data_IF_982066707098
#
_entry.id   IF_982066707098
#
_cell.length_a   1.000
_cell.length_b   1.000
_cell.length_c   1.000
_cell.angle_alpha   90.00
_cell.angle_beta   90.00
_cell.angle_gamma   90.00
#
_symmetry.space_group_name_H-M   'P 1'
#
loop_
_entity.id
_entity.type
_entity.pdbx_description
1 polymer ?
#
# COMPACT_ATOMS: atom_id res chain seq x y z
N UNK A 1 6.98 18.89 -16.44
CA UNK A 1 7.64 17.59 -15.07
C UNK A 1 6.83 16.39 -16.18
N UNK A 2 7.57 15.41 -16.35
CA UNK A 2 7.28 14.23 -17.10
C UNK A 2 6.71 13.35 -16.47
N UNK A 3 5.33 13.12 -16.65
CA UNK A 3 4.83 12.24 -15.66
C UNK A 3 4.87 11.00 -15.64
N UNK A 4 5.32 10.53 -17.01
CA UNK A 4 6.12 8.71 -16.30
C UNK A 4 7.05 8.72 -15.97
N UNK A 5 8.23 9.62 -16.03
CA UNK A 5 9.30 9.25 -15.85
C UNK A 5 9.51 8.91 -14.58
N UNK A 6 8.27 10.07 -13.48
CA UNK A 6 8.14 10.36 -12.13
C UNK A 6 7.72 9.01 -11.63
N UNK A 7 6.89 8.58 -12.39
CA UNK A 7 5.59 7.28 -12.03
C UNK A 7 6.27 5.78 -12.26
N UNK A 8 7.14 6.21 -13.26
CA UNK A 8 7.91 4.57 -13.43
C UNK A 8 9.34 4.63 -12.90
N UNK A 9 9.71 5.64 -12.71
CA UNK A 9 11.11 5.73 -11.88
C UNK A 9 10.95 4.94 -10.41
N UNK A 10 12.17 4.55 -10.14
CA UNK A 10 12.06 3.93 -8.69
C UNK A 10 12.22 4.76 -7.07
N UNK A 11 11.97 4.29 -6.08
CA UNK A 11 12.98 5.22 -4.97
C UNK A 11 14.25 5.48 -5.00
N UNK A 12 14.58 6.64 -3.94
CA UNK A 12 16.11 6.79 -3.87
C UNK A 12 16.50 5.78 -2.79
N UNK A 13 17.78 5.65 -2.69
CA UNK A 13 18.21 4.81 -1.41
C UNK A 13 18.29 5.54 -0.34
N UNK A 14 18.32 4.94 0.94
CA UNK A 14 18.24 5.90 2.28
C UNK A 14 19.09 4.98 3.53
N UNK A 15 19.78 5.59 3.95
CA UNK A 15 20.52 5.10 4.76
C UNK A 15 20.10 4.59 6.36
N UNK A 16 19.82 3.85 6.41
CA UNK A 16 19.59 3.30 7.75
C UNK A 16 20.81 3.23 8.78
N UNK A 17 20.70 3.93 9.88
CA UNK A 17 21.14 3.64 10.99
C UNK A 17 21.36 1.98 11.62
N UNK A 18 22.45 1.87 12.20
CA UNK A 18 23.08 0.36 12.15
C UNK A 18 22.44 0.42 13.62
N UNK A 19 22.60 0.90 14.54
CA UNK A 19 21.49 0.87 16.51
C UNK A 19 21.57 2.03 16.93
N UNK A 20 20.71 2.21 17.93
CA UNK A 20 19.62 1.44 17.88
C UNK A 20 18.37 1.10 17.33
N UNK A 21 17.64 0.10 16.52
CA UNK A 21 16.35 0.21 16.19
C UNK A 21 15.11 -0.36 16.42
N UNK A 22 14.00 0.43 16.34
CA UNK A 22 12.58 -0.27 17.17
C UNK A 22 12.43 -1.40 16.88
N UNK A 23 11.89 -1.53 18.21
CA UNK A 23 11.05 -3.18 18.29
C UNK A 23 10.01 -3.50 17.29
N UNK A 24 9.79 -4.64 17.32
CA UNK A 24 8.61 -5.04 17.21
C UNK A 24 7.27 -4.60 17.44
N UNK A 25 5.98 -4.08 16.47
CA UNK A 25 4.75 -4.26 17.57
C UNK A 25 4.26 -5.21 17.84
N UNK A 26 3.23 -5.24 19.13
CA UNK A 26 2.64 -6.36 19.63
C UNK A 26 1.53 -6.60 19.54
N UNK A 27 0.94 -6.43 18.01
CA UNK A 27 -0.78 -6.35 18.07
C UNK A 27 -0.52 -8.07 17.25
N UNK A 28 -2.11 -8.49 17.42
CA UNK A 28 -2.41 -9.62 17.81
C UNK A 28 -2.91 -9.87 16.54
N UNK A 29 -3.38 -9.09 15.41
CA UNK A 29 -4.25 -9.47 14.30
C UNK A 29 -3.29 -9.54 13.02
N UNK A 30 -4.37 -11.12 12.57
CA UNK A 30 -4.13 -11.27 12.09
C UNK A 30 -4.96 -12.57 10.64
N UNK A 31 -4.35 -12.86 9.50
CA UNK A 31 -5.43 -12.77 8.70
C UNK A 31 -5.04 -14.50 8.52
N UNK A 32 -5.46 -15.37 8.40
CA UNK A 32 -5.59 -17.15 8.04
C UNK A 32 -5.16 -17.16 6.38
N UNK A 33 -4.77 -18.19 6.31
CA UNK A 33 -4.18 -18.42 5.16
C UNK A 33 -5.51 -18.08 3.82
N UNK A 34 -6.62 -19.16 4.38
CA UNK A 34 -7.48 -19.34 3.46
C UNK A 34 -8.31 -17.23 3.02
N UNK A 35 -7.71 -16.60 3.73
CA UNK A 35 -8.14 -15.40 3.62
C UNK A 35 -7.18 -14.07 2.73
N UNK A 36 -5.86 -14.89 2.18
CA UNK A 36 -4.98 -14.63 1.82
C UNK A 36 -4.80 -14.95 0.21
N UNK A 37 -5.06 -14.65 -0.57
CA UNK A 37 -5.11 -15.23 -2.33
C UNK A 37 -4.44 -14.25 -3.24
N UNK A 38 -3.94 -15.13 -4.11
CA UNK A 38 -3.10 -14.09 -5.33
C UNK A 38 -3.82 -13.25 -5.62
N UNK A 39 -3.47 -12.14 -6.56
CA UNK A 39 -3.83 -11.42 -7.50
C UNK A 39 -3.08 -11.93 -8.54
N UNK A 40 -3.47 -12.70 -9.47
CA UNK A 40 -2.31 -12.96 -10.61
C UNK A 40 -2.97 -11.94 -11.88
N UNK A 41 -3.87 -11.26 -11.95
CA UNK A 41 -3.85 -10.08 -12.99
C UNK A 41 -3.24 -9.05 -12.48
N UNK A 42 -2.74 -8.52 -11.56
CA UNK A 42 -2.23 -7.44 -10.85
C UNK A 42 -1.26 -6.61 -12.00
N UNK A 43 -0.29 -7.25 -12.60
CA UNK A 43 1.02 -6.86 -13.29
C UNK A 43 -0.03 -6.29 -14.66
N UNK A 44 -0.93 -6.88 -14.94
CA UNK A 44 -1.76 -6.66 -16.10
C UNK A 44 -2.77 -5.68 -15.87
N UNK A 45 -3.60 -5.62 -14.84
CA UNK A 45 -4.33 -4.74 -14.55
C UNK A 45 -3.60 -3.30 -13.90
N UNK A 46 -2.20 -3.24 -13.75
CA UNK A 46 -1.57 -1.91 -13.29
C UNK A 46 -0.78 -1.20 -14.48
N UNK A 47 -0.80 -2.51 -15.32
CA UNK A 47 -0.34 -1.88 -17.11
C UNK A 47 -1.42 -1.32 -17.94
N UNK A 48 -2.13 -1.85 -17.51
CA UNK A 48 -3.62 -1.43 -18.14
C UNK A 48 -4.36 -0.10 -18.50
N UNK A 49 -3.98 0.81 -16.82
CA UNK A 49 -4.27 1.62 -15.96
C UNK A 49 -2.98 2.99 -16.66
N UNK A 50 -1.74 1.96 -16.15
CA UNK A 50 -0.43 3.22 -16.30
C UNK A 50 -0.46 3.17 -17.64
N UNK A 51 -0.16 2.65 -18.87
CA UNK A 51 -0.02 3.01 -20.18
C UNK A 51 -0.91 3.41 -21.18
N UNK A 52 -2.30 3.10 -20.60
CA UNK A 52 -3.68 4.35 -20.94
C UNK A 52 -3.65 5.30 -20.46
N UNK A 53 -2.59 6.10 -19.47
CA UNK A 53 -2.41 7.78 -19.32
C UNK A 53 -0.97 8.22 -19.17
N UNK A 54 -0.60 7.64 -19.03
CA UNK A 54 1.06 7.62 -19.15
C UNK A 54 2.27 6.99 -20.29
N UNK A 55 1.65 6.05 -21.07
CA UNK A 55 2.09 5.59 -22.10
C UNK A 55 2.80 4.66 -21.55
N UNK A 56 3.67 3.88 -22.90
CA UNK A 56 5.00 2.64 -22.14
C UNK A 56 5.70 2.63 -21.26
N UNK A 57 6.22 2.10 -20.36
CA UNK A 57 7.38 1.97 -19.91
C UNK A 57 8.16 1.67 -20.29
N UNK A 58 9.40 2.58 -20.41
CA UNK A 58 10.33 2.69 -21.44
C UNK A 58 11.55 1.88 -20.55
N UNK A 59 12.33 0.97 -21.30
CA UNK A 59 13.68 0.59 -20.39
C UNK A 59 14.21 1.91 -19.94
N UNK A 60 14.69 2.14 -19.13
CA UNK A 60 15.42 3.14 -18.57
C UNK A 60 16.78 2.59 -18.52
N UNK A 61 18.34 3.26 -18.80
CA UNK A 61 19.56 3.35 -18.39
C UNK A 61 19.31 3.06 -16.97
N UNK A 62 20.53 2.40 -16.66
CA UNK A 62 20.88 2.61 -15.00
C UNK A 62 21.58 3.51 -14.91
N UNK A 63 20.85 4.42 -14.55
CA UNK A 63 21.44 5.67 -13.87
C UNK A 63 21.74 4.89 -12.49
N UNK A 64 22.95 5.23 -12.05
CA UNK A 64 23.31 5.02 -9.86
C UNK A 64 21.85 5.43 -9.51
N UNK A 65 21.52 4.92 -8.76
CA UNK A 65 20.32 5.08 -7.58
C UNK A 65 20.97 7.03 -7.14
N UNK A 66 20.04 7.37 -6.83
CA UNK A 66 19.95 8.87 -6.44
C UNK A 66 20.14 8.37 -4.83
N UNK A 67 21.31 8.90 -4.28
CA UNK A 67 22.07 8.90 -2.84
C UNK A 67 21.31 9.47 -2.01
N UNK A 68 20.92 8.14 -0.83
CA UNK A 68 19.58 8.87 0.40
C UNK A 68 21.27 9.82 0.99
N UNK A 69 20.45 11.05 1.58
CA UNK A 69 21.40 11.72 2.56
C UNK A 69 20.35 11.94 3.71
N UNK A 70 19.09 11.26 4.05
CA UNK A 70 18.27 11.22 5.06
C UNK A 70 18.68 9.70 5.51
N UNK A 71 19.00 9.64 7.59
CA UNK A 71 19.59 9.04 8.28
C UNK A 71 18.09 8.28 8.76
N UNK A 72 18.00 7.05 8.93
CA UNK A 72 16.15 6.36 8.77
C UNK A 72 16.55 5.38 10.37
N UNK A 73 16.41 5.59 11.35
CA UNK A 73 16.49 4.42 12.49
C UNK A 73 14.96 3.96 13.10
N UNK A 74 13.75 4.51 12.72
CA UNK A 74 12.49 4.00 13.39
C UNK A 74 11.35 4.20 11.84
N UNK A 75 10.82 3.81 12.49
CA UNK A 75 8.91 3.47 11.33
C UNK A 75 8.72 4.77 10.84
N UNK A 76 8.59 6.39 11.43
CA UNK A 76 8.22 7.83 11.24
C UNK A 76 9.19 7.94 10.11
N UNK A 77 10.60 7.71 10.08
CA UNK A 77 11.27 7.83 9.48
C UNK A 77 11.28 7.23 7.93
N UNK A 78 10.91 6.08 8.20
CA UNK A 78 10.82 5.15 6.89
C UNK A 78 9.48 5.52 6.49
N UNK A 79 8.14 6.21 7.06
CA UNK A 79 7.29 6.55 6.69
C UNK A 79 7.37 8.07 6.33
N UNK A 80 8.27 8.94 6.30
CA UNK A 80 8.47 10.04 5.52
C UNK A 80 9.55 9.87 4.39
N UNK A 81 10.10 8.82 4.13
CA UNK A 81 11.05 8.50 3.19
C UNK A 81 9.90 8.41 1.85
N UNK A 82 8.89 7.37 2.50
CA UNK A 82 7.79 6.65 1.23
C UNK A 82 6.66 8.14 1.19
N UNK A 83 6.62 9.48 1.76
CA UNK A 83 5.41 10.64 1.67
C UNK A 83 6.49 11.15 0.22
N UNK A 84 7.53 11.47 0.86
CA UNK A 84 8.51 12.03 -0.32
C UNK A 84 8.70 11.38 -1.18
N UNK A 85 9.27 10.43 -1.32
CA UNK A 85 10.00 9.66 -2.54
C UNK A 85 8.93 9.28 -3.28
N UNK A 86 7.69 9.23 -2.42
CA UNK A 86 6.71 8.13 -3.65
C UNK A 86 5.47 8.99 -3.87
N UNK A 87 4.78 9.10 -2.53
CA UNK A 87 3.08 9.25 -2.09
C UNK A 87 3.29 10.95 -2.80
N UNK A 88 4.03 11.91 -2.26
CA UNK A 88 3.86 13.37 -2.63
C UNK A 88 4.11 13.29 -4.27
N UNK A 89 5.01 12.68 -4.48
CA UNK A 89 5.13 12.52 -6.21
C UNK A 89 4.28 11.62 -6.92
N UNK A 90 3.40 11.03 -7.21
CA UNK A 90 1.97 10.18 -6.98
C UNK A 90 1.40 11.43 -6.91
N UNK A 91 1.03 11.63 -6.11
CA UNK A 91 0.45 13.15 -6.01
C UNK A 91 -0.19 14.01 -6.72
N UNK A 92 1.31 15.16 -6.81
CA UNK A 92 1.36 15.85 -7.67
C UNK A 92 1.10 15.13 -9.62
N UNK A 93 1.59 13.71 -9.98
CA UNK A 93 1.09 13.75 -11.24
C UNK A 93 -1.06 13.38 -11.26
N UNK A 94 -1.30 12.70 -10.25
CA UNK A 94 -2.48 12.67 -9.83
C UNK A 94 -3.40 14.06 -10.10
N UNK A 95 -2.68 14.51 -9.21
CA UNK A 95 -3.61 16.52 -9.23
C UNK A 95 -3.90 16.93 -10.71
N UNK A 96 -2.26 16.98 -11.39
CA UNK A 96 -2.15 17.34 -12.80
C UNK A 96 -3.24 16.56 -14.23
N UNK A 97 -3.61 15.61 -13.37
CA UNK A 97 -4.36 14.80 -14.22
C UNK A 97 -6.00 14.89 -13.40
N UNK A 98 -6.44 15.72 -12.73
CA UNK A 98 -7.76 15.62 -12.23
C UNK A 98 -7.96 14.70 -11.60
N UNK A 99 -7.47 13.77 -11.24
CA UNK A 99 -8.11 12.83 -10.21
C UNK A 99 -8.19 13.40 -8.80
N UNK A 100 -8.98 13.30 -8.00
CA UNK A 100 -9.18 13.57 -6.68
C UNK A 100 -9.11 12.06 -5.93
N UNK A 101 -7.99 11.79 -5.68
CA UNK A 101 -7.71 11.20 -4.57
C UNK A 101 -5.84 11.81 -4.37
N UNK A 102 -6.06 11.80 -3.18
CA UNK A 102 -4.74 12.62 -2.02
C UNK A 102 -4.09 11.35 -1.18
N UNK A 103 -2.93 11.70 -0.56
CA UNK A 103 -2.07 10.57 0.05
C UNK A 103 -2.45 11.56 1.59
N UNK A 104 -2.90 10.96 2.76
CA UNK A 104 -3.04 11.66 4.24
C UNK A 104 -2.27 10.34 5.01
N UNK A 105 -1.79 11.73 6.27
CA UNK A 105 -1.47 10.70 7.51
C UNK A 105 -2.62 10.29 8.20
N UNK A 106 -2.49 9.37 9.39
CA UNK A 106 -3.47 8.90 9.82
C UNK A 106 -4.40 10.19 10.52
N UNK A 107 -4.00 10.84 11.15
CA UNK A 107 -4.99 11.88 11.87
C UNK A 107 -5.84 12.82 10.39
N UNK A 108 -6.14 12.75 9.25
CA UNK A 108 -6.70 13.47 8.34
C UNK A 108 -8.22 12.25 7.91
N UNK A 109 -8.27 11.17 8.62
CA UNK A 109 -9.27 10.38 8.49
C UNK A 109 -10.27 10.18 9.71
N UNK A 110 -11.74 9.91 9.09
CA UNK A 110 -12.51 9.97 10.29
C UNK A 110 -12.07 9.68 11.14
N UNK A 111 -12.42 9.99 12.55
CA UNK A 111 -11.86 9.55 14.03
C UNK A 111 -12.73 8.08 14.54
N UNK A 112 -13.15 6.82 13.56
CA UNK A 112 -13.43 5.82 13.73
C UNK A 112 -13.28 4.91 14.40
N UNK A 113 -12.00 4.42 14.75
CA UNK A 113 -11.09 2.96 15.68
C UNK A 113 -10.37 3.39 16.76
N UNK A 114 -11.03 4.79 17.89
CA UNK A 114 -10.32 4.99 18.71
C UNK A 114 -8.82 5.56 19.14
N UNK A 115 -7.54 5.06 19.29
CA UNK A 115 -6.62 5.39 19.16
C UNK A 115 -5.56 4.41 18.10
N UNK A 116 -6.24 4.06 17.10
CA UNK A 116 -5.63 2.76 16.06
C UNK A 116 -5.74 3.99 14.59
N UNK A 117 -5.00 3.87 13.95
CA UNK A 117 -5.14 4.37 12.94
C UNK A 117 -3.68 4.09 12.03
N UNK A 118 -5.02 3.81 10.16
CA UNK A 118 -3.28 3.50 9.47
C UNK A 118 -2.49 4.69 9.29
N UNK A 119 -1.22 3.98 9.35
CA UNK A 119 0.11 5.23 8.82
C UNK A 119 -0.20 6.09 7.90
N UNK A 120 -0.67 5.89 6.75
CA UNK A 120 -1.34 6.28 5.56
C UNK A 120 -2.77 6.17 5.17
N UNK A 121 -3.15 7.08 4.95
CA UNK A 121 -4.78 7.00 4.28
C UNK A 121 -4.90 7.37 2.74
N UNK A 122 -5.59 6.79 1.68
CA UNK A 122 -6.10 7.81 0.67
C UNK A 122 -7.02 8.10 0.87
N UNK A 123 -7.68 9.45 0.32
CA UNK A 123 -9.12 10.14 0.74
C UNK A 123 -9.07 11.46 -0.48
N UNK A 124 -10.67 11.44 -0.92
CA UNK A 124 -10.96 12.05 -1.92
C UNK A 124 -10.53 13.49 -1.51
N UNK A 125 -11.04 14.03 -0.37
CA UNK A 125 -10.82 15.75 -0.31
C UNK A 125 -9.49 15.86 0.55
N UNK A 126 -9.01 17.06 0.74
CA UNK A 126 -8.22 17.46 2.12
C UNK A 126 -9.14 17.83 3.04
N UNK A 127 -9.92 17.86 3.21
CA UNK A 127 -11.13 18.01 4.33
C UNK A 127 -11.11 16.76 4.99
N UNK A 128 -11.50 16.38 6.10
CA UNK A 128 -11.70 14.85 6.75
C UNK A 128 -12.33 14.44 5.65
N UNK A 129 -12.00 13.50 4.84
CA UNK A 129 -12.45 12.83 4.00
C UNK A 129 -12.90 11.20 3.96
N UNK A 130 -13.45 10.80 2.82
CA UNK A 130 -13.70 9.15 2.67
C UNK A 130 -12.51 8.78 2.62
N UNK A 131 -12.05 7.91 3.72
CA UNK A 131 -11.09 6.81 3.57
C UNK A 131 -11.30 5.78 2.31
N UNK A 132 -10.59 6.02 1.23
CA UNK A 132 -10.84 5.02 0.39
C UNK A 132 -9.25 3.68 0.32
N UNK A 133 -8.05 4.37 0.37
CA UNK A 133 -7.16 3.63 0.77
C UNK A 133 -6.49 3.50 2.20
N UNK A 134 -6.12 2.18 3.23
CA UNK A 134 -5.72 2.03 4.26
C UNK A 134 -4.32 1.62 3.88
N UNK A 135 -3.15 2.32 4.36
CA UNK A 135 -1.64 1.90 4.31
C UNK A 135 -0.89 1.64 5.63
N UNK A 136 -0.42 0.84 5.69
CA UNK A 136 0.55 0.34 6.33
C UNK A 136 2.28 0.35 6.72
N UNK A 137 2.89 1.12 7.12
CA UNK A 137 4.07 1.36 7.24
C UNK A 137 4.87 0.19 8.19
N UNK A 138 6.06 -0.09 7.75
CA UNK A 138 7.02 -0.86 8.75
C UNK A 138 7.86 -0.84 8.22
N UNK A 139 9.33 -1.38 9.47
CA UNK A 139 10.62 -1.19 9.12
C UNK A 139 10.91 -2.46 8.37
N UNK A 140 11.83 -2.19 7.33
CA UNK A 140 12.39 -3.86 6.92
C UNK A 140 13.46 -4.41 7.91
N UNK A 141 13.54 -3.86 8.91
CA UNK A 141 14.48 -5.45 9.62
C UNK A 141 13.95 -5.50 10.80
N UNK A 142 12.47 -5.44 10.92
CA UNK A 142 11.68 -6.40 11.82
C UNK A 142 10.45 -6.62 11.31
N UNK A 143 10.48 -6.40 9.97
CA UNK A 143 8.65 -6.84 8.86
C UNK A 143 9.45 -7.32 7.91
N UNK A 144 8.60 -8.79 7.66
CA UNK A 144 9.05 -9.34 6.38
C UNK A 144 7.90 -9.24 5.61
N UNK A 145 7.74 -8.43 3.95
CA UNK A 145 6.36 -8.90 3.47
C UNK A 145 6.54 -10.26 2.82
N UNK A 146 7.78 -10.98 2.78
CA UNK A 146 7.34 -12.22 1.85
C UNK A 146 6.58 -13.07 2.16
N UNK A 147 5.53 -13.96 1.77
CA UNK A 147 4.90 -15.17 2.17
C UNK A 147 5.62 -16.11 3.47
N UNK A 148 4.44 -15.54 4.44
CA UNK A 148 5.04 -16.24 6.06
C UNK A 148 3.94 -14.96 7.01
N UNK A 149 4.35 -15.53 7.90
CA UNK A 149 3.68 -15.27 9.10
C UNK A 149 3.72 -13.51 9.25
N UNK A 150 4.70 -12.98 9.10
CA UNK A 150 4.98 -11.88 9.28
C UNK A 150 3.48 -10.76 8.00
N UNK A 151 3.82 -10.92 7.25
CA UNK A 151 3.30 -10.83 6.29
C UNK A 151 1.87 -11.04 6.12
N UNK A 152 1.40 -11.83 7.05
CA UNK A 152 -0.49 -12.61 7.82
C UNK A 152 -0.47 -11.36 8.47
N UNK A 153 0.31 -11.06 9.89
CA UNK A 153 0.32 -9.91 10.26
C UNK A 153 0.08 -8.41 10.02
N UNK A 154 0.67 -8.17 9.61
CA UNK A 154 0.93 -6.77 8.89
C UNK A 154 -0.54 -6.82 7.83
N UNK A 155 -1.14 -7.46 6.77
CA UNK A 155 -2.31 -7.46 6.41
C UNK A 155 -3.47 -7.74 7.44
N UNK A 156 -3.51 -8.36 8.50
CA UNK A 156 -4.05 -8.75 9.75
C UNK A 156 -4.57 -6.67 10.34
N UNK A 157 -3.57 -5.94 10.32
CA UNK A 157 -3.97 -4.80 10.39
C UNK A 157 -4.48 -3.77 9.53
N UNK A 158 -3.76 -4.11 8.07
CA UNK A 158 -4.57 -2.95 6.69
C UNK A 158 -6.05 -3.88 6.78
N UNK A 159 -6.61 -5.06 6.62
CA UNK A 159 -7.70 -5.53 6.59
C UNK A 159 -8.33 -5.00 8.21
N UNK A 160 -8.16 -4.67 9.24
CA UNK A 160 -9.31 -4.24 10.18
C UNK A 160 -9.25 -2.40 10.15
N UNK A 161 -8.46 -1.84 9.53
CA UNK A 161 -8.62 -0.77 8.95
C UNK A 161 -9.65 -0.95 7.65
N UNK A 162 -9.35 -1.56 7.00
CA UNK A 162 -10.33 -1.74 5.66
C UNK A 162 -11.81 -1.87 5.81
N UNK A 163 -12.18 -2.54 6.91
CA UNK A 163 -13.13 -3.08 7.73
C UNK A 163 -14.08 -2.18 8.19
N UNK A 164 -12.92 -1.24 8.83
CA UNK A 164 -13.43 -0.30 9.71
C UNK A 164 -13.72 1.00 8.91
N UNK A 165 -13.01 1.29 8.19
CA UNK A 165 -13.54 2.70 7.13
C UNK A 165 -14.27 2.12 5.65
N UNK A 166 -14.40 0.58 5.79
CA UNK A 166 -15.36 0.12 4.83
C UNK A 166 -14.77 0.55 3.54
N UNK A 167 -13.29 0.61 2.91
CA UNK A 167 -12.37 0.58 2.05
C UNK A 167 -12.11 -0.57 1.46
N UNK A 168 -11.75 -1.04 -0.13
CA UNK A 168 -11.67 -2.39 -0.35
C UNK A 168 -10.26 -2.06 -0.68
N UNK A 169 -9.58 -1.61 -0.94
CA UNK A 169 -8.21 -1.00 -1.01
C UNK A 169 -7.58 -0.92 0.37
N UNK A 170 -5.80 -1.49 0.04
CA UNK A 170 -4.95 -1.04 1.01
C UNK A 170 -3.70 -1.82 0.85
N UNK A 171 -2.58 -1.20 1.47
CA UNK A 171 -1.27 -1.28 1.22
C UNK A 171 -0.44 -1.94 2.76
N UNK A 172 0.48 -2.55 2.51
CA UNK A 172 1.87 -2.78 3.06
C UNK A 172 2.85 -2.24 2.31
N UNK A 173 4.23 -1.77 3.33
CA UNK A 173 5.00 -1.25 2.83
C UNK A 173 6.55 -0.96 3.97
N UNK A 174 7.66 -1.39 3.33
CA UNK A 174 8.48 -1.18 3.70
C UNK A 174 9.50 -0.38 3.92
N UNK A 175 9.50 0.48 2.40
CA UNK A 175 10.05 1.46 1.71
C UNK A 175 10.58 0.18 0.61
N UNK A 176 11.96 -1.05 0.79
CA UNK A 176 12.17 -1.60 0.44
C UNK A 176 11.05 -2.87 -0.48
N UNK A 177 9.66 -2.79 0.01
CA UNK A 177 9.20 -3.47 -0.43
C UNK A 177 7.83 -3.49 -0.58
N UNK A 178 6.53 -3.26 -1.32
CA UNK A 178 5.45 -3.01 -1.28
C UNK A 178 4.60 -4.28 -1.83
N UNK A 179 3.40 -4.39 -1.12
CA UNK A 179 2.29 -5.15 -1.57
C UNK A 179 0.93 -4.63 -1.35
N UNK A 180 0.25 -4.63 -2.13
CA UNK A 180 -1.12 -4.14 -2.92
C UNK A 180 -2.32 -5.23 -2.26
N UNK A 181 -3.00 -4.63 -1.48
CA UNK A 181 -4.46 -5.37 -1.07
C UNK A 181 -5.87 -5.33 -1.49
N UNK A 182 -6.57 -6.63 -2.18
CA UNK A 182 -7.93 -5.47 -2.75
C UNK A 182 -8.85 -6.50 -2.02
N UNK A 183 -9.78 -6.25 -0.88
CA UNK A 183 -11.06 -6.87 -0.55
C UNK A 183 -11.85 -7.26 -1.42
N UNK A 184 -12.44 -8.33 -2.09
CA UNK A 184 -12.94 -8.59 -2.72
C UNK A 184 -14.62 -9.89 -2.19
N UNK A 185 -14.16 -10.04 -0.90
CA UNK A 185 -15.32 -10.52 -0.10
C UNK A 185 -15.13 -9.81 1.48
N UNK A 186 -15.83 -10.21 2.14
CA UNK A 186 -16.26 -10.12 3.54
C UNK A 186 -15.02 -10.46 4.18
N UNK A 187 -14.11 -11.65 4.12
CA UNK A 187 -13.37 -12.26 4.81
C UNK A 187 -12.45 -12.47 3.83
N UNK A 188 -12.08 -12.36 3.02
CA UNK A 188 -11.23 -12.60 1.68
C UNK A 188 -10.25 -11.38 1.06
N UNK A 189 -8.76 -11.08 0.88
CA UNK A 189 -8.45 -10.36 0.24
C UNK A 189 -7.52 -10.98 -0.94
N UNK A 190 -7.24 -10.18 -2.04
CA UNK A 190 -6.58 -10.51 -3.37
C UNK A 190 -5.16 -9.53 -2.59
N UNK A 191 -3.78 -10.56 -2.57
CA UNK A 191 -2.59 -9.92 -2.64
C UNK A 191 -1.86 -9.90 -3.72
N UNK A 192 -1.10 -8.85 -4.07
CA UNK A 192 -0.29 -8.26 -5.51
C UNK A 192 1.47 -9.34 -4.37
N UNK A 193 1.92 -9.26 -5.94
CA UNK A 193 3.22 -10.20 -5.68
C UNK A 193 4.16 -8.35 -5.30
N UNK A 194 4.96 -9.47 -4.64
CA UNK A 194 6.09 -8.29 -3.73
C UNK A 194 6.98 -7.08 -4.94
N UNK A 195 6.82 -6.05 -5.07
CA UNK A 195 7.16 -4.74 -5.16
C UNK A 195 8.44 -4.23 -4.95
N UNK A 196 9.31 -4.11 -5.78
CA UNK A 196 11.01 -3.46 -4.55
C UNK A 196 11.00 -2.26 -5.02
N UNK A 197 11.40 -1.34 -4.23
CA UNK A 197 11.51 0.08 -3.79
C UNK A 197 12.68 0.47 -5.15
N UNK A 198 13.75 -0.28 -5.11
CA UNK A 198 14.83 -0.05 -6.43
C UNK A 198 14.88 -0.09 -7.30
N UNK A 199 13.99 -1.04 -8.27
CA UNK A 199 13.51 -1.00 -9.56
C UNK A 199 12.74 -0.16 -10.18
N UNK A 200 13.12 0.25 -11.43
CA UNK A 200 12.17 1.24 -12.14
C UNK A 200 11.07 -0.31 -13.24
N UNK A 201 9.90 0.79 -13.37
CA UNK A 201 9.53 0.11 -14.28
C UNK A 201 9.64 -0.18 -15.61
N UNK A 202 9.80 -0.76 -16.46
CA UNK A 202 10.37 -1.49 -18.07
C UNK A 202 9.06 -2.76 -18.10
N UNK A 203 9.06 -2.92 -19.39
CA UNK A 203 7.97 -3.96 -19.88
C UNK A 203 7.52 -5.17 -18.79
N UNK A 204 8.84 -5.44 -17.96
CA UNK A 204 8.49 -6.70 -17.32
C UNK A 204 8.34 -6.63 -15.42
N UNK A 205 8.65 -5.05 -15.11
CA UNK A 205 8.49 -4.76 -14.06
C UNK A 205 7.96 -3.75 -13.20
N UNK A 206 7.28 -3.80 -12.04
CA UNK A 206 6.33 -2.18 -11.82
C UNK A 206 7.20 -1.69 -10.93
N UNK A 207 7.39 -0.02 -11.13
CA UNK A 207 8.24 0.35 -9.64
C UNK A 207 6.51 0.11 -8.27
N UNK A 208 7.00 1.15 -7.08
CA UNK A 208 6.51 1.35 -6.14
C UNK A 208 5.56 2.46 -6.73
N UNK A 209 5.96 3.38 -7.07
CA UNK A 209 5.03 4.71 -7.63
C UNK A 209 4.04 4.26 -8.57
N UNK A 210 4.41 3.25 -9.63
CA UNK A 210 3.79 3.17 -10.76
C UNK A 210 2.28 2.27 -9.71
N UNK A 211 2.79 1.04 -9.03
CA UNK A 211 1.98 0.72 -8.30
C UNK A 211 0.63 1.62 -7.13
N UNK A 212 1.73 2.64 -6.41
CA UNK A 212 0.09 3.63 -6.13
C UNK A 212 -0.27 4.85 -6.84
N UNK A 213 0.05 5.04 -7.67
CA UNK A 213 -0.74 5.23 -8.97
C UNK A 213 -2.04 4.91 -9.33
N UNK A 214 -1.26 3.29 -9.94
CA UNK A 214 -2.49 2.32 -9.91
C UNK A 214 -3.85 2.32 -8.82
N UNK A 215 -3.19 2.53 -7.48
CA UNK A 215 -4.10 1.94 -6.73
C UNK A 215 -4.62 3.04 -6.11
N UNK A 216 -4.18 4.46 -6.44
CA UNK A 216 -5.14 5.61 -6.41
C UNK A 216 -6.11 5.87 -7.35
N UNK A 217 -6.13 5.70 -8.74
CA UNK A 217 -7.13 5.73 -9.66
C UNK A 217 -7.83 4.37 -9.45
N UNK A 218 -7.48 3.58 -9.00
CA UNK A 218 -8.92 2.45 -8.25
C UNK A 218 -9.64 3.01 -7.21
N UNK A 219 -9.03 3.58 -6.57
CA UNK A 219 -9.74 4.34 -5.25
C UNK A 219 -10.46 5.72 -5.78
N UNK A 220 -10.00 6.31 -7.26
CA UNK A 220 -11.17 7.45 -7.43
C UNK A 220 -12.17 6.78 -8.31
N UNK A 221 -12.19 5.54 -8.68
CA UNK A 221 -13.55 5.22 -9.45
C UNK A 221 -14.96 4.51 -8.23
N UNK A 222 -15.71 4.00 -9.05
CA UNK A 222 -16.75 3.07 -7.88
C UNK A 222 -16.94 2.22 -6.99
N UNK A 223 -15.17 1.33 -7.38
CA UNK A 223 -15.29 -0.06 -6.88
C UNK A 223 -14.52 0.12 -5.16
N UNK A 224 -14.19 1.31 -5.21
CA UNK A 224 -13.22 1.60 -3.68
C UNK A 224 -14.21 1.29 -2.43
N UNK A 225 -15.35 1.38 -2.73
CA UNK A 225 -15.66 1.13 -0.95
C UNK A 225 -16.34 -0.72 -0.80
N UNK A 226 -16.35 -1.16 0.41
CA UNK A 226 -16.64 -2.71 0.84
C UNK A 226 -18.51 -2.12 0.74
N UNK A 227 -19.31 -2.92 0.31
CA UNK A 227 -20.69 -2.48 0.35
C UNK A 227 -20.99 -3.91 1.31
N UNK A 228 -20.63 -4.68 2.31
CA UNK A 228 -21.09 -5.88 2.97
C UNK A 228 -21.16 -5.18 4.54
N UNK A 229 -21.17 -6.09 5.26
CA UNK A 229 -21.56 -5.89 6.58
C UNK A 229 -19.91 -6.11 7.21
N UNK A 230 -19.44 -4.93 8.15
CA UNK A 230 -18.45 -4.94 8.86
C UNK A 230 -18.19 -6.35 9.55
N UNK A 231 -17.21 -6.74 9.14
CA UNK A 231 -16.72 -8.43 9.89
C UNK A 231 -16.01 -8.47 11.28
N UNK A 232 -15.70 -7.36 11.56
CA UNK A 232 -15.41 -7.00 13.23
C UNK A 232 -13.97 -7.74 13.49
N UNK A 233 -13.79 -8.09 14.83
CA UNK A 233 -13.30 -8.87 15.41
C UNK A 233 -12.89 -10.54 14.84
N UNK A 234 -13.74 -10.78 13.93
CA UNK A 234 -13.77 -12.12 13.58
C UNK A 234 -12.68 -12.01 12.32
N UNK A 235 -12.90 -11.24 11.19
CA UNK A 235 -12.02 -10.87 10.53
C UNK A 235 -10.70 -11.29 10.37
N UNK A 236 -9.76 -10.82 11.67
CA UNK A 236 -8.66 -10.62 11.86
C UNK A 236 -7.61 -11.52 13.42
N UNK A 237 -8.44 -12.79 13.86
CA UNK A 237 -8.40 -13.41 14.74
C UNK A 237 -7.40 -14.82 14.28
N UNK A 238 -7.08 -14.52 12.98
CA UNK A 238 -6.58 -15.93 12.32
C UNK A 238 -7.42 -17.13 12.07
N UNK A 239 -8.41 -17.51 12.44
CA UNK A 239 -9.34 -18.80 12.85
C UNK A 239 -10.21 -18.78 11.39
N UNK A 240 -10.35 -18.27 10.59
CA UNK A 240 -11.29 -18.32 9.46
C UNK A 240 -10.70 -18.79 8.45
N UNK A 241 -11.62 -20.08 7.96
CA UNK A 241 -11.88 -20.99 7.09
C UNK A 241 -13.07 -21.44 6.29
N UNK A 242 -12.29 -21.76 5.07
CA UNK A 242 -13.05 -21.30 3.76
C UNK A 242 -14.28 -22.50 3.60
N UNK A 243 -13.92 -23.73 4.70
CA UNK A 243 -15.07 -24.31 4.42
C UNK A 243 -16.18 -24.37 4.96
N UNK A 244 -16.18 -22.93 5.99
CA UNK A 244 -17.28 -22.79 6.42
C UNK A 244 -18.44 -22.19 5.52
N UNK A 245 -17.73 -21.51 4.57
CA UNK A 245 -19.20 -20.95 3.91
C UNK A 245 -19.92 -22.05 3.13
N UNK A 246 -19.96 -23.59 3.42
CA UNK A 246 -21.42 -24.00 2.77
C UNK A 246 -22.45 -24.24 4.25
N UNK A 247 -23.21 -23.19 4.26
CA UNK A 247 -24.18 -23.18 5.01
C UNK A 247 -25.58 -22.32 4.03
#
# INVERSE_FOLDING_TARGET
MDASKIIYGRLSEIVIRPEPKTERSRRNWILSEDQVLDWPEFKREVRAITTKHLGEPQPQAALPPAQGHYVVGAEPGITSCIISGALEQVGQVLEAQGVRVRYGDRATGPRLIGTYYPDVIGQRSVEVGETRIAGEVKVPWNTSLEPGRDLHRVLGQVAKYMDTYGCSYGFACTYEKLVLVKRFDMFRFKVSPVVKGDQNADPETLSVRECFYFLARMAAGSEWKHHGDKAGDALTNGQFRSRNLRR
#
